data_IF_380955821570
#
_entry.id   IF_380955821570
#
_cell.length_a   1.000
_cell.length_b   1.000
_cell.length_c   1.000
_cell.angle_alpha   90.00
_cell.angle_beta   90.00
_cell.angle_gamma   90.00
#
_symmetry.space_group_name_H-M   'P 1'
#
loop_
_entity.id
_entity.type
_entity.pdbx_description
1 polymer ?
#
# COMPACT_ATOMS: atom_id res chain seq x y z
N UNK A 1 -7.58 7.49 6.27
CA UNK A 1 -6.86 6.75 5.39
C UNK A 1 -7.76 5.35 5.89
N UNK A 2 -7.53 4.29 4.62
CA UNK A 2 -8.10 3.37 4.62
C UNK A 2 -7.17 2.84 5.64
N UNK A 3 -8.33 1.56 6.78
CA UNK A 3 -7.29 1.55 7.72
C UNK A 3 -5.95 -0.23 7.05
N UNK A 4 -5.22 -0.44 8.37
CA UNK A 4 -4.75 -1.54 8.22
C UNK A 4 -4.98 -2.94 7.32
N UNK A 5 -6.20 -3.02 7.89
CA UNK A 5 -6.76 -4.34 7.13
C UNK A 5 -6.91 -4.09 5.60
N UNK A 6 -7.51 -2.85 5.13
CA UNK A 6 -7.90 -2.31 3.96
C UNK A 6 -6.73 -2.91 3.01
N UNK A 7 -5.62 -2.32 3.63
CA UNK A 7 -4.15 -2.47 2.81
C UNK A 7 -3.75 -3.94 2.82
N UNK A 8 -3.61 -4.28 3.90
CA UNK A 8 -3.40 -5.70 3.89
C UNK A 8 -4.31 -6.87 3.17
N UNK A 9 -5.86 -6.62 2.99
CA UNK A 9 -6.44 -7.54 1.87
C UNK A 9 -6.19 -7.42 0.64
N UNK A 10 -5.68 -5.56 0.42
CA UNK A 10 -5.48 -5.85 -0.97
C UNK A 10 -3.87 -6.64 -1.37
N UNK A 11 -3.29 -6.61 -0.88
CA UNK A 11 -2.13 -7.24 -0.22
C UNK A 11 -2.20 -9.13 -0.43
N UNK A 12 -3.50 -9.57 -0.27
CA UNK A 12 -4.35 -10.99 0.17
C UNK A 12 -5.04 -11.20 -1.34
N UNK A 13 -5.12 -10.11 -1.55
CA UNK A 13 -5.99 -10.21 -3.34
C UNK A 13 -4.93 -10.13 -4.17
N UNK A 14 -3.80 -9.43 -4.20
CA UNK A 14 -2.85 -9.38 -5.58
C UNK A 14 -2.09 -10.75 -5.15
N UNK A 15 -1.62 -11.53 -3.83
CA UNK A 15 -0.79 -12.32 -3.92
C UNK A 15 -1.52 -13.23 -4.80
N UNK A 16 -2.86 -13.41 -4.36
CA UNK A 16 -4.11 -14.57 -5.01
C UNK A 16 -4.16 -14.42 -6.92
N UNK A 17 -4.28 -12.92 -7.23
CA UNK A 17 -4.43 -12.55 -8.62
C UNK A 17 -3.34 -13.23 -9.03
N UNK A 18 -2.39 -12.27 -9.13
CA UNK A 18 -0.98 -12.90 -9.33
C UNK A 18 -0.29 -14.41 -9.40
N UNK A 19 -0.78 -15.15 -8.33
CA UNK A 19 0.49 -16.29 -8.27
C UNK A 19 1.21 -16.25 -8.36
N UNK A 20 2.39 -15.56 -7.84
CA UNK A 20 3.90 -15.31 -8.65
C UNK A 20 4.89 -16.54 -7.30
N UNK A 21 4.06 -16.94 -6.32
CA UNK A 21 4.79 -17.81 -5.75
C UNK A 21 3.87 -18.67 -4.83
N UNK A 22 4.12 -19.84 -4.53
CA UNK A 22 2.88 -20.59 -3.48
C UNK A 22 3.61 -20.40 -1.94
N UNK A 23 4.44 -20.04 -2.23
CA UNK A 23 5.82 -20.00 -0.54
C UNK A 23 4.89 -19.39 0.68
N UNK A 24 4.41 -19.63 1.79
CA UNK A 24 3.92 -19.18 2.75
C UNK A 24 4.16 -18.07 2.98
N UNK A 25 5.44 -17.85 3.25
CA UNK A 25 6.04 -16.25 3.24
C UNK A 25 6.28 -15.41 2.60
N UNK A 26 5.89 -15.47 1.19
CA UNK A 26 5.07 -14.95 0.05
C UNK A 26 3.70 -14.29 0.67
N UNK A 27 3.00 -14.95 1.08
CA UNK A 27 1.55 -14.83 1.26
C UNK A 27 2.03 -13.68 2.75
N UNK A 28 2.43 -14.15 3.96
CA UNK A 28 2.59 -13.55 4.74
C UNK A 28 3.39 -11.94 4.55
N UNK A 29 4.20 -12.05 3.97
CA UNK A 29 4.74 -10.49 3.34
C UNK A 29 4.13 -10.09 2.15
N UNK A 30 3.11 -10.55 1.49
CA UNK A 30 2.07 -9.71 0.61
C UNK A 30 1.02 -8.69 1.90
N UNK A 31 0.66 -9.36 2.90
CA UNK A 31 0.21 -9.18 3.94
C UNK A 31 0.86 -7.59 4.88
N UNK A 32 1.76 -7.79 5.05
CA UNK A 32 2.54 -7.14 6.32
C UNK A 32 3.41 -5.77 4.64
N UNK A 33 3.41 -6.05 3.71
CA UNK A 33 4.07 -5.01 3.37
C UNK A 33 3.25 -3.38 2.83
N UNK A 34 2.20 -4.06 2.30
CA UNK A 34 1.21 -2.95 2.37
C UNK A 34 0.84 -1.81 3.21
N UNK A 35 0.96 -2.76 4.72
CA UNK A 35 0.71 -2.08 6.26
C UNK A 35 1.47 -1.19 6.62
N UNK A 36 3.04 -1.90 6.34
CA UNK A 36 4.33 -1.05 6.18
C UNK A 36 4.38 0.60 6.42
N UNK A 37 3.89 1.10 5.71
CA UNK A 37 3.72 2.21 5.82
C UNK A 37 2.72 2.98 6.97
N UNK A 38 2.32 2.65 7.14
CA UNK A 38 1.56 2.81 8.26
C UNK A 38 2.42 2.73 9.93
N UNK A 39 3.72 2.37 10.08
CA UNK A 39 4.22 2.16 11.12
C UNK A 39 4.70 3.82 11.82
N UNK A 40 4.80 4.49 10.81
CA UNK A 40 4.99 5.46 10.89
C UNK A 40 4.12 6.11 12.60
N UNK A 41 3.27 5.85 12.13
CA UNK A 41 2.02 6.59 13.30
C UNK A 41 2.87 6.23 14.81
N UNK A 42 3.63 5.57 14.69
CA UNK A 42 4.66 5.41 16.35
C UNK A 42 5.07 6.69 16.09
N UNK A 43 5.96 7.48 15.47
CA UNK A 43 6.38 8.58 15.55
C UNK A 43 5.37 9.84 15.41
N UNK A 44 4.34 9.60 15.35
CA UNK A 44 3.42 10.61 16.19
C UNK A 44 3.40 10.75 17.79
N UNK A 45 2.96 9.18 18.03
CA UNK A 45 2.80 8.81 19.52
C UNK A 45 4.25 9.42 20.57
N UNK A 46 4.95 9.33 19.47
CA UNK A 46 6.54 9.60 19.88
C UNK A 46 6.50 11.40 20.04
N UNK A 47 5.52 12.52 19.35
CA UNK A 47 5.60 13.85 19.47
C UNK A 47 6.25 13.62 17.93
N UNK A 48 6.34 13.20 17.22
CA UNK A 48 6.71 14.23 15.81
C UNK A 48 5.78 14.90 14.89
N UNK A 49 5.43 16.16 14.75
CA UNK A 49 4.75 16.59 14.15
C UNK A 49 3.94 15.88 12.50
N UNK A 50 2.99 15.47 12.34
CA UNK A 50 1.70 15.19 11.43
C UNK A 50 2.47 14.96 10.04
N UNK A 51 3.04 16.90 10.25
CA UNK A 51 3.45 17.55 8.94
C UNK A 51 4.57 17.22 8.88
N UNK A 52 5.50 16.54 9.29
CA UNK A 52 7.03 16.74 9.08
C UNK A 52 6.76 15.18 8.25
N UNK A 53 8.68 15.46 7.59
CA UNK A 53 8.77 13.85 6.59
C UNK A 53 8.74 12.78 7.10
N UNK A 54 9.05 12.47 8.29
CA UNK A 54 9.19 11.36 9.35
C UNK A 54 7.89 11.11 10.38
N UNK A 55 7.18 12.28 10.09
CA UNK A 55 5.18 12.16 10.85
C UNK A 55 4.81 11.20 9.97
N UNK A 56 3.50 10.99 10.51
CA UNK A 56 2.22 10.21 9.74
C UNK A 56 2.31 10.92 8.57
N UNK A 57 1.54 9.90 7.32
CA UNK A 57 2.14 10.37 6.03
C UNK A 57 2.75 10.95 5.71
N UNK A 58 4.24 10.32 6.19
CA UNK A 58 6.14 11.12 5.73
C UNK A 58 6.54 9.94 4.59
N UNK A 59 7.30 10.13 4.76
CA UNK A 59 8.35 10.00 3.53
C UNK A 59 7.93 7.98 3.47
N UNK A 60 7.36 7.40 4.47
CA UNK A 60 6.98 5.99 4.05
C UNK A 60 5.93 5.67 3.74
N UNK A 61 5.27 6.61 3.24
CA UNK A 61 4.03 6.60 2.18
C UNK A 61 4.69 6.88 0.36
N UNK A 62 5.92 7.31 0.39
CA UNK A 62 6.98 8.08 -0.63
C UNK A 62 6.75 6.33 -1.46
N UNK A 63 7.05 6.23 -3.08
CA UNK A 63 7.67 5.47 -4.09
C UNK A 63 8.81 5.29 -3.64
N UNK A 64 9.79 6.22 -3.06
CA UNK A 64 11.69 5.43 -2.91
C UNK A 64 11.15 4.45 -1.74
N UNK A 65 10.43 5.06 -0.73
CA UNK A 65 9.96 3.77 0.55
C UNK A 65 9.61 2.16 -0.01
N UNK A 66 8.69 2.49 -0.78
CA UNK A 66 8.44 1.15 -1.74
C UNK A 66 9.01 0.81 -2.10
N UNK A 67 9.84 1.37 -2.82
CA UNK A 67 11.40 0.17 -3.79
C UNK A 67 12.20 0.01 -2.33
N UNK A 68 12.45 0.60 -1.64
CA UNK A 68 13.23 0.37 -0.47
C UNK A 68 12.74 -0.84 0.22
N UNK A 69 11.67 -1.18 0.34
CA UNK A 69 10.70 -2.46 1.08
C UNK A 69 10.49 -3.19 0.03
N UNK A 70 10.24 -3.17 -1.10
CA UNK A 70 10.79 -4.49 -2.25
C UNK A 70 12.11 -4.98 -2.57
N UNK A 71 13.36 -3.88 -1.97
CA UNK A 71 14.53 -4.36 -2.28
C UNK A 71 15.06 -5.34 -1.24
N UNK A 72 14.08 -4.65 0.38
CA UNK A 72 14.94 -5.57 1.46
C UNK A 72 14.02 -6.49 1.54
N UNK A 73 12.58 -7.00 0.95
CA UNK A 73 12.10 -8.27 1.23
C UNK A 73 12.99 -9.02 -0.14
N UNK A 74 13.04 -9.06 -0.64
CA UNK A 74 13.87 -9.30 -1.65
C UNK A 74 14.76 -10.10 -1.81
N UNK A 75 16.06 -9.05 -1.06
CA UNK A 75 17.20 -8.92 -0.56
C UNK A 75 17.07 -10.44 0.60
N UNK A 76 16.04 -9.92 1.73
CA UNK A 76 16.09 -11.07 2.89
C UNK A 76 15.63 -12.56 2.88
N UNK A 77 14.82 -12.46 2.32
CA UNK A 77 13.96 -13.43 1.98
C UNK A 77 14.01 -14.20 0.63
N UNK A 78 14.31 -13.63 -0.12
CA UNK A 78 14.31 -14.47 -1.60
C UNK A 78 15.74 -14.42 -2.35
N UNK A 79 16.78 -13.82 -1.97
CA UNK A 79 17.87 -13.61 -2.80
C UNK A 79 18.36 -15.17 -2.41
N UNK A 80 18.29 -16.07 -1.84
CA UNK A 80 18.98 -17.57 -1.62
C UNK A 80 18.32 -18.57 -2.14
N UNK A 81 17.24 -18.24 -2.58
CA UNK A 81 16.10 -19.13 -3.44
C UNK A 81 16.77 -19.74 -5.44
N UNK A 82 17.84 -19.29 -5.33
CA UNK A 82 18.32 -19.50 -6.76
C UNK A 82 17.24 -19.14 -7.90
N UNK A 83 16.22 -18.07 -7.57
CA UNK A 83 15.50 -17.48 -8.93
C UNK A 83 16.11 -17.42 -10.03
N UNK A 84 15.58 -17.45 -11.21
CA UNK A 84 16.08 -16.61 -12.89
C UNK A 84 15.97 -14.95 -12.47
N UNK A 85 16.44 -14.19 -13.09
CA UNK A 85 16.48 -12.56 -12.85
C UNK A 85 15.64 -12.23 -13.07
N UNK A 86 14.72 -12.54 -14.26
CA UNK A 86 13.08 -12.25 -14.38
C UNK A 86 11.86 -12.88 -12.63
N UNK A 87 12.41 -13.73 -12.35
CA UNK A 87 11.77 -13.85 -11.17
C UNK A 87 11.94 -13.14 -10.09
N UNK A 88 13.42 -12.87 -9.93
CA UNK A 88 14.10 -12.10 -8.81
C UNK A 88 13.18 -10.59 -9.26
N UNK A 89 13.49 -10.39 -10.49
CA UNK A 89 13.01 -9.02 -10.61
C UNK A 89 11.56 -9.00 -11.01
N UNK A 90 10.35 -9.70 -10.80
CA UNK A 90 9.24 -9.79 -10.54
C UNK A 90 9.17 -9.67 -9.21
N UNK A 91 9.38 -10.50 -8.40
CA UNK A 91 9.33 -10.44 -6.73
C UNK A 91 9.36 -8.84 -6.50
N UNK A 92 10.53 -7.98 -6.58
CA UNK A 92 10.76 -7.10 -6.11
C UNK A 92 9.84 -6.04 -6.50
N UNK A 93 9.81 -6.35 -7.83
CA UNK A 93 8.31 -5.19 -8.66
C UNK A 93 7.54 -5.40 -7.73
N UNK A 94 7.19 -6.38 -7.76
CA UNK A 94 5.39 -6.85 -6.48
C UNK A 94 5.42 -6.40 -5.54
N UNK A 95 6.45 -6.54 -4.15
CA UNK A 95 6.38 -5.69 -2.78
C UNK A 95 6.74 -4.17 -3.49
N UNK A 96 7.41 -3.96 -4.20
CA UNK A 96 7.36 -2.80 -4.18
C UNK A 96 5.85 -1.83 -4.89
N UNK A 97 5.26 -2.48 -5.22
CA UNK A 97 4.21 -2.48 -5.94
C UNK A 97 2.60 -2.17 -4.91
N UNK A 98 3.03 -2.92 -4.28
CA UNK A 98 2.01 -3.68 -2.92
C UNK A 98 2.01 -2.44 -2.21
N UNK A 99 3.09 -2.54 -1.76
CA UNK A 99 3.64 -1.53 -0.87
C UNK A 99 3.03 0.24 -0.91
N UNK A 100 3.66 0.43 -2.43
CA UNK A 100 3.24 2.24 -3.35
C UNK A 100 2.09 2.13 -3.19
N UNK A 101 1.06 0.90 -3.55
CA UNK A 101 -0.54 1.01 -3.49
C UNK A 101 -0.67 1.38 -2.01
N UNK A 102 -0.22 1.49 -1.13
CA UNK A 102 -0.50 2.26 0.22
C UNK A 102 -0.87 3.75 -0.08
N UNK A 103 0.21 4.52 -0.27
CA UNK A 103 0.49 5.90 -0.60
C UNK A 103 -0.83 6.05 -2.02
N UNK A 104 -0.52 5.54 -2.61
CA UNK A 104 -1.85 5.96 -3.68
C UNK A 104 -2.99 5.88 -2.97
N UNK A 105 -3.39 4.79 -2.59
CA UNK A 105 -4.86 4.66 -1.93
C UNK A 105 -5.15 5.31 -0.51
N UNK A 106 -4.06 6.35 -0.25
CA UNK A 106 -4.31 7.57 0.87
C UNK A 106 -4.34 8.46 0.37
N UNK A 107 -4.15 8.70 -0.80
CA UNK A 107 -4.57 10.25 -1.63
C UNK A 107 -5.96 10.26 -2.03
N UNK A 108 -6.47 9.49 -1.97
CA UNK A 108 -8.10 9.09 -2.06
C UNK A 108 -9.02 9.46 -0.78
N UNK A 109 -8.13 9.53 0.29
CA UNK A 109 -8.72 9.84 1.37
C UNK A 109 -9.00 11.58 1.61
N UNK A 110 -10.09 11.75 2.29
CA UNK A 110 -10.08 13.15 2.56
C UNK A 110 -9.41 14.06 3.47
N UNK A 111 -8.45 13.02 4.21
CA UNK A 111 -7.29 13.50 5.37
C UNK A 111 -6.69 14.99 5.08
N UNK A 112 -6.47 15.25 6.01
CA UNK A 112 -6.43 17.26 6.08
C UNK A 112 -4.68 17.25 5.71
N UNK A 113 -3.79 15.88 5.71
CA UNK A 113 -2.79 16.05 4.95
C UNK A 113 -2.67 15.18 3.80
N UNK A 114 -1.98 16.14 2.78
CA UNK A 114 -1.82 14.84 1.49
C UNK A 114 -0.60 14.20 1.49
N UNK A 115 0.19 13.48 0.72
CA UNK A 115 0.88 12.10 0.90
C UNK A 115 1.78 12.62 0.13
N UNK A 116 3.74 13.21 0.23
CA UNK A 116 4.80 13.58 -0.01
C UNK A 116 5.47 11.76 -1.21
N UNK A 117 4.71 11.96 -2.11
CA UNK A 117 4.57 10.55 -3.09
C UNK A 117 6.32 11.02 -3.83
N UNK A 118 6.62 11.48 -3.75
CA UNK A 118 7.54 11.77 -4.29
C UNK A 118 9.03 12.27 -3.59
N UNK A 119 8.81 12.15 -2.04
CA UNK A 119 10.07 12.46 -1.00
C UNK A 119 10.98 10.89 -1.47
N UNK A 120 11.69 11.63 -1.20
CA UNK A 120 12.61 12.61 -0.51
C UNK A 120 13.37 13.71 -1.75
N UNK A 121 12.56 13.44 -2.58
CA UNK A 121 12.97 14.60 -4.28
C UNK A 121 12.65 15.76 -4.30
N UNK A 122 10.97 15.54 -3.94
CA UNK A 122 9.96 16.31 -4.16
C UNK A 122 9.18 15.79 -2.54
N UNK A 123 8.85 16.85 -1.42
CA UNK A 123 8.27 16.80 -0.48
C UNK A 123 6.91 17.39 -0.29
N UNK A 124 6.62 18.07 -1.72
CA UNK A 124 5.33 18.44 -1.88
C UNK A 124 4.13 17.47 -1.65
N UNK A 125 2.98 17.65 -0.82
CA UNK A 125 2.26 16.97 -0.70
C UNK A 125 0.66 16.87 -1.40
N UNK A 126 0.43 15.67 -2.05
CA UNK A 126 -0.20 15.12 -3.45
C UNK A 126 -1.36 14.28 -2.71
N UNK A 127 -2.99 15.22 -3.32
CA UNK A 127 -4.22 14.26 -2.99
C UNK A 127 -4.65 14.00 -4.28
N UNK A 128 -5.65 12.98 -4.93
CA UNK A 128 -6.47 12.77 -5.58
C UNK A 128 -7.56 14.18 -5.74
N UNK A 129 -7.79 14.51 -6.71
CA UNK A 129 -9.04 15.65 -6.80
C UNK A 129 -10.51 15.01 -6.16
N UNK A 130 -10.61 13.24 -6.26
CA UNK A 130 -12.06 12.96 -5.59
C UNK A 130 -11.68 12.49 -4.67
N UNK A 131 -11.86 12.35 -3.93
CA UNK A 131 -11.36 11.34 -2.32
C UNK A 131 -13.09 11.40 -1.41
N UNK A 132 -13.58 10.01 -2.02
CA UNK A 132 -14.65 9.39 -1.59
C UNK A 132 -14.37 8.86 -0.71
N UNK A 133 -13.10 8.59 0.14
CA UNK A 133 -12.66 7.99 1.86
C UNK A 133 -13.01 9.02 2.68
N UNK A 134 -13.82 8.10 3.90
CA UNK A 134 -13.60 9.15 4.70
C UNK A 134 -12.01 8.61 5.70
N UNK A 135 -11.14 9.54 6.09
CA UNK A 135 -10.14 9.06 6.86
C UNK A 135 -10.86 8.95 8.35
N UNK A 136 -10.22 7.78 9.12
CA UNK A 136 -10.94 7.35 10.13
C UNK A 136 -10.02 8.69 11.43
N UNK A 137 -10.96 8.93 12.22
CA UNK A 137 -9.94 9.98 13.65
C UNK A 137 -9.37 9.21 14.09
N UNK A 138 -8.01 10.40 14.58
CA UNK A 138 -7.09 9.49 15.69
C UNK A 138 -7.33 9.61 16.72
N UNK A 139 -9.01 10.16 17.27
CA UNK A 139 -9.24 9.86 18.59
C UNK A 139 -10.35 8.37 18.29
N UNK A 140 -9.93 7.44 19.29
CA UNK A 140 -10.59 6.00 18.80
C UNK A 140 -12.29 5.92 19.25
N UNK A 141 -11.87 6.97 20.53
CA UNK A 141 -13.75 6.99 21.02
C UNK A 141 -14.54 7.74 19.92
N UNK A 142 -14.17 8.80 18.91
CA UNK A 142 -14.99 9.30 18.47
C UNK A 142 -14.80 8.48 17.26
N UNK A 143 -14.11 7.93 16.67
CA UNK A 143 -14.10 6.86 15.36
C UNK A 143 -15.27 5.47 15.86
N UNK A 144 -14.84 4.85 16.67
CA UNK A 144 -15.99 3.61 16.99
C UNK A 144 -17.60 4.53 17.12
N UNK A 145 -17.95 5.47 17.36
CA UNK A 145 -19.04 5.66 17.84
C UNK A 145 -19.62 6.35 16.88
N UNK A 146 -18.91 7.46 16.12
CA UNK A 146 -19.78 8.32 14.81
C UNK A 146 -19.35 7.80 13.51
N UNK A 147 -17.94 7.11 13.42
CA UNK A 147 -17.54 7.37 11.89
C UNK A 147 -17.40 5.76 11.61
N UNK A 148 -17.56 4.74 12.11
CA UNK A 148 -16.75 3.06 11.93
C UNK A 148 -17.57 3.21 10.80
N UNK A 149 -19.19 3.21 10.65
CA UNK A 149 -20.31 2.87 9.25
C UNK A 149 -19.71 2.92 7.78
N UNK A 150 -19.28 4.24 8.40
CA UNK A 150 -19.09 5.25 6.78
C UNK A 150 -18.07 5.04 6.60
N UNK A 151 -16.52 4.60 7.51
CA UNK A 151 -15.10 4.21 7.61
C UNK A 151 -14.88 2.55 6.71
N UNK A 152 -16.21 1.67 7.56
CA UNK A 152 -15.99 0.54 6.76
C UNK A 152 -16.97 0.38 5.37
N UNK A 153 -17.93 1.02 4.89
CA UNK A 153 -18.22 1.30 3.58
C UNK A 153 -17.26 1.70 2.92
N UNK A 154 -16.98 2.85 3.52
CA UNK A 154 -15.84 3.80 2.36
C UNK A 154 -14.74 2.32 1.90
N UNK A 155 -14.43 1.57 3.07
CA UNK A 155 -13.36 0.56 2.62
C UNK A 155 -13.77 -0.41 1.64
N UNK A 156 -14.80 -0.90 2.11
CA UNK A 156 -15.67 -1.96 1.21
C UNK A 156 -15.68 -1.72 -0.09
N UNK A 157 -16.07 0.12 -0.35
CA UNK A 157 -15.78 0.44 -1.85
C UNK A 157 -14.36 -0.07 -2.72
N UNK A 158 -13.55 0.87 -2.05
CA UNK A 158 -11.94 0.98 -2.22
C UNK A 158 -11.42 -0.25 -2.80
N UNK A 159 -11.99 -1.79 -1.37
CA UNK A 159 -11.00 -2.88 -1.93
C UNK A 159 -11.86 -3.58 -3.03
N UNK A 160 -13.28 -3.16 -3.33
CA UNK A 160 -13.47 -3.84 -4.21
C UNK A 160 -13.68 -3.36 -5.95
N UNK A 161 -12.94 -1.87 -5.93
CA UNK A 161 -12.56 -0.86 -6.96
C UNK A 161 -11.22 -1.64 -7.18
N UNK A 162 -10.38 -1.81 -6.05
CA UNK A 162 -8.89 -1.94 -6.04
C UNK A 162 -8.56 -3.74 -6.81
N UNK A 163 -9.88 -4.45 -5.76
CA UNK A 163 -9.38 -5.40 -6.71
C UNK A 163 -9.75 -6.14 -8.29
N UNK A 164 -10.99 -5.28 -8.98
CA UNK A 164 -11.53 -5.16 -10.14
C UNK A 164 -10.35 -4.62 -10.63
N UNK A 165 -9.90 -3.31 -10.36
CA UNK A 165 -8.50 -3.25 -11.36
C UNK A 165 -7.63 -4.06 -11.29
N UNK A 166 -6.95 -4.62 -9.96
CA UNK A 166 -6.09 -5.96 -10.28
C UNK A 166 -6.79 -6.73 -11.19
N UNK A 167 -7.76 -7.33 -11.09
CA UNK A 167 -7.76 -8.62 -11.99
C UNK A 167 -7.88 -8.05 -13.18
N UNK A 168 -8.58 -6.58 -14.23
CA UNK A 168 -8.70 -5.98 -15.39
C UNK A 168 -7.18 -6.06 -15.75
N UNK A 169 -6.33 -6.04 -15.04
CA UNK A 169 -4.57 -5.60 -15.19
C UNK A 169 -3.99 -6.53 -15.81
N UNK A 170 -4.51 -7.92 -14.70
CA UNK A 170 -3.91 -9.08 -14.96
C UNK A 170 -4.80 -9.79 -16.51
N UNK A 171 -5.73 -9.35 -16.64
CA UNK A 171 -6.84 -9.54 -17.74
C UNK A 171 -5.82 -9.15 -18.96
N UNK A 172 -5.69 -8.00 -19.20
CA UNK A 172 -4.69 -7.12 -19.72
C UNK A 172 -3.03 -7.60 -20.18
N UNK A 173 -2.57 -7.94 -18.89
CA UNK A 173 -1.12 -8.71 -19.64
C UNK A 173 -1.37 -9.91 -19.94
N UNK A 174 -2.64 -10.44 -19.58
CA UNK A 174 -2.79 -12.60 -20.63
C UNK A 174 -3.23 -12.00 -21.90
N UNK A 175 -3.69 -10.70 -22.24
CA UNK A 175 -3.77 -10.18 -23.63
C UNK A 175 -2.61 -10.02 -24.69
N UNK A 176 -1.88 -9.17 -24.06
CA UNK A 176 -0.58 -9.03 -24.71
C UNK A 176 0.23 -9.94 -24.61
N UNK A 177 0.39 -10.99 -23.81
CA UNK A 177 1.41 -12.36 -23.61
C UNK A 177 0.68 -12.73 -24.91
N UNK A 178 -0.68 -12.90 -25.45
CA UNK A 178 -0.69 -13.83 -26.54
C UNK A 178 -0.36 -13.20 -28.00
N UNK A 179 0.03 -11.96 -28.42
CA UNK A 179 0.05 -11.35 -29.46
C UNK A 179 1.43 -11.23 -29.73
N UNK A 180 2.44 -11.34 -28.47
CA UNK A 180 3.79 -11.82 -28.44
C UNK A 180 4.49 -12.92 -28.70
#
# INVERSE_FOLDING_TARGET
MPTIVSHSLIGIFASKIFKISNKPKFWILSIICPALPDVDMIGYYLGIPYDHLFGHRGISHSIFFALLIGFVVYFLFFRKENLSRSKSLIIFIYFSFITMSHGLLDMFTDATHGIPFFAPLDNTRYFFPYRPINAPSLDVEYFLREQLLEVLVGEVILISISVAGLVLFKLLLKKLNKFS
#
